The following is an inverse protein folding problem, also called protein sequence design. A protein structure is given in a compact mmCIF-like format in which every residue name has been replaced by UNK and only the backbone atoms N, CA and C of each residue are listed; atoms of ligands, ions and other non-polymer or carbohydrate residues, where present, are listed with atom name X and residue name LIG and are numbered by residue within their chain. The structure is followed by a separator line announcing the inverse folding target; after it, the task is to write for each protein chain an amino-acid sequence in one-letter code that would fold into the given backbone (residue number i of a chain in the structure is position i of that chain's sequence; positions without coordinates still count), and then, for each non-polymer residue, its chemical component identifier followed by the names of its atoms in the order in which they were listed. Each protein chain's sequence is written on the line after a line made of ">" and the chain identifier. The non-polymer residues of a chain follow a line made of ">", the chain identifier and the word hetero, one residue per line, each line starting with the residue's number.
data_IF_129750180502
#
_entry.id   IF_129750180502
#
_cell.length_a   1.000
_cell.length_b   1.000
_cell.length_c   1.000
_cell.angle_alpha   90.00
_cell.angle_beta   90.00
_cell.angle_gamma   90.00
#
_symmetry.space_group_name_H-M   'P 1'
#
loop_
_entity.id
_entity.type
_entity.pdbx_description
1 polymer ?
#
# COMPACT_ATOMS: atom_id res chain seq x y z
N UNK A 1 -6.88 13.87 35.34
CA UNK A 1 -5.80 13.47 34.78
C UNK A 1 -5.90 12.07 34.50
N UNK A 2 -6.90 12.19 32.74
CA UNK A 2 -7.32 11.17 32.29
C UNK A 2 -7.18 10.77 30.95
N UNK A 3 -6.55 12.02 30.80
CA UNK A 3 -6.76 12.05 28.40
C UNK A 3 -5.47 11.61 28.36
N UNK A 4 -4.04 11.14 28.88
CA UNK A 4 -2.92 11.14 28.35
C UNK A 4 -2.76 9.61 28.50
N UNK A 5 -3.61 8.98 29.21
CA UNK A 5 -3.46 7.11 29.05
C UNK A 5 -3.89 6.53 27.52
N UNK A 6 -5.18 7.34 27.10
CA UNK A 6 -6.02 6.69 26.20
C UNK A 6 -5.12 7.09 24.40
N UNK A 7 -3.62 8.45 24.64
CA UNK A 7 -3.19 8.59 23.32
C UNK A 7 -1.95 7.21 23.05
N UNK A 8 -1.68 7.06 24.07
CA UNK A 8 -0.40 5.61 24.23
C UNK A 8 -0.95 4.32 24.00
N UNK A 9 -2.02 3.93 24.61
CA UNK A 9 -2.77 2.89 24.12
C UNK A 9 -3.17 3.12 22.08
N UNK A 10 -3.00 3.90 21.74
CA UNK A 10 -4.08 4.41 20.27
C UNK A 10 -2.69 3.72 19.20
N UNK A 11 -1.65 4.64 19.48
CA UNK A 11 -0.22 4.06 18.68
C UNK A 11 0.08 2.80 19.03
N UNK A 12 0.15 2.53 20.17
CA UNK A 12 0.33 0.59 20.16
C UNK A 12 -0.57 -0.35 19.45
N UNK A 13 -1.65 0.47 18.69
CA UNK A 13 -3.16 -0.60 18.34
C UNK A 13 -2.50 0.09 17.15
N UNK A 14 -1.77 0.53 16.45
CA UNK A 14 -1.83 1.12 14.95
C UNK A 14 -0.54 0.70 14.72
N UNK A 15 0.70 0.43 15.45
CA UNK A 15 2.23 -0.34 15.23
C UNK A 15 1.66 -1.48 15.25
N UNK A 16 0.97 -2.49 16.06
CA UNK A 16 0.38 -4.00 15.66
C UNK A 16 0.18 -4.00 14.50
N UNK A 17 -1.30 -3.01 14.47
CA UNK A 17 -1.50 -3.34 13.14
C UNK A 17 -0.79 -3.38 11.56
N UNK A 18 0.08 -2.46 12.26
CA UNK A 18 1.47 -2.31 10.70
C UNK A 18 1.88 -3.43 11.08
N UNK A 19 2.71 -4.11 11.94
CA UNK A 19 3.25 -5.28 12.17
C UNK A 19 2.60 -6.92 11.64
N UNK A 20 1.43 -7.00 12.19
CA UNK A 20 0.41 -8.19 11.90
C UNK A 20 0.54 -7.71 9.84
N UNK A 21 0.48 -6.83 9.77
CA UNK A 21 0.47 -6.50 7.83
C UNK A 21 1.44 -6.90 7.33
N UNK A 22 2.82 -6.38 7.85
CA UNK A 22 3.97 -6.85 7.20
C UNK A 22 4.27 -8.22 7.36
N UNK A 23 3.87 -8.98 8.66
CA UNK A 23 4.01 -10.35 8.45
C UNK A 23 3.53 -11.25 7.90
N UNK A 24 1.94 -10.83 7.56
CA UNK A 24 0.92 -11.40 6.65
C UNK A 24 1.56 -11.54 4.79
N UNK A 25 1.86 -10.15 4.65
CA UNK A 25 2.73 -9.89 3.19
C UNK A 25 3.66 -10.90 2.99
N UNK A 26 4.79 -11.44 4.25
CA UNK A 26 6.10 -12.07 4.56
C UNK A 26 5.60 -13.03 3.46
N UNK A 27 4.07 -13.80 4.75
CA UNK A 27 3.97 -14.84 4.94
C UNK A 27 3.32 -15.34 3.43
N UNK A 28 2.71 -14.37 2.81
CA UNK A 28 2.07 -14.35 1.47
C UNK A 28 3.36 -14.58 0.63
N UNK A 29 4.27 -13.94 0.44
CA UNK A 29 5.37 -14.41 -0.34
C UNK A 29 6.21 -15.40 -0.45
N UNK A 30 5.82 -16.16 0.51
CA UNK A 30 6.52 -17.43 0.88
C UNK A 30 5.56 -18.61 0.30
N UNK A 31 4.44 -18.73 0.85
CA UNK A 31 3.00 -19.82 0.38
C UNK A 31 2.38 -19.26 -1.02
N UNK A 32 2.85 -18.28 -1.65
CA UNK A 32 2.37 -17.67 -3.00
C UNK A 32 0.84 -17.47 -3.26
N UNK A 33 0.25 -17.78 -1.73
CA UNK A 33 -1.26 -17.58 -2.17
C UNK A 33 -2.24 -16.95 -0.92
N UNK A 34 -2.70 -16.30 -1.25
CA UNK A 34 -3.75 -15.17 -0.33
C UNK A 34 -5.30 -15.55 -0.79
N UNK A 35 -6.28 -15.05 0.23
CA UNK A 35 -7.59 -15.17 -0.08
C UNK A 35 -7.78 -14.59 -1.16
N UNK A 36 -6.90 -13.48 -1.68
CA UNK A 36 -6.80 -12.91 -2.82
C UNK A 36 -6.28 -13.34 -4.20
N UNK A 37 -5.68 -14.83 -3.75
CA UNK A 37 -5.46 -15.83 -5.05
C UNK A 37 -3.91 -16.25 -4.58
N UNK A 38 -3.36 -16.16 -6.17
CA UNK A 38 -1.92 -16.84 -6.43
C UNK A 38 -1.05 -15.56 -6.40
N UNK A 39 -0.17 -15.42 -5.46
CA UNK A 39 0.37 -14.30 -5.49
C UNK A 39 1.62 -14.14 -6.76
N UNK A 40 1.90 -13.46 -7.74
CA UNK A 40 2.67 -13.14 -8.69
C UNK A 40 3.68 -12.37 -8.36
N UNK A 41 4.84 -12.51 -7.94
CA UNK A 41 6.34 -12.04 -7.85
C UNK A 41 6.95 -11.01 -9.02
N UNK A 42 6.79 -11.16 -9.89
CA UNK A 42 7.21 -10.97 -11.34
C UNK A 42 6.04 -9.80 -11.55
N UNK A 43 4.54 -9.39 -11.41
CA UNK A 43 3.65 -8.42 -11.57
C UNK A 43 4.43 -7.16 -10.17
N UNK A 44 4.76 -7.66 -8.96
CA UNK A 44 5.43 -6.71 -7.93
C UNK A 44 6.67 -6.29 -8.44
N UNK A 45 6.88 -6.97 -8.90
CA UNK A 45 8.83 -6.69 -9.21
C UNK A 45 8.61 -5.38 -10.77
N UNK A 46 7.92 -5.88 -11.61
CA UNK A 46 7.68 -4.74 -12.70
C UNK A 46 6.84 -3.29 -12.01
N UNK A 47 5.81 -3.74 -11.02
CA UNK A 47 5.34 -2.47 -10.37
C UNK A 47 6.42 -1.47 -9.82
N UNK A 48 7.19 -2.10 -9.03
CA UNK A 48 8.07 -1.29 -8.09
C UNK A 48 9.27 -0.62 -9.10
N UNK A 49 10.03 -1.71 -10.27
CA UNK A 49 10.56 -0.95 -10.64
C UNK A 49 9.80 -0.01 -12.03
N UNK A 50 8.54 0.08 -12.36
CA UNK A 50 8.31 1.40 -12.57
C UNK A 50 7.70 2.37 -11.94
N UNK A 51 7.59 2.30 -10.24
CA UNK A 51 7.10 3.42 -9.35
C UNK A 51 8.71 3.90 -8.99
N UNK A 52 9.43 3.31 -9.28
CA UNK A 52 10.65 4.12 -9.45
C UNK A 52 11.48 5.09 -10.21
N UNK A 53 10.83 4.95 -11.19
CA UNK A 53 11.35 5.45 -12.41
C UNK A 53 10.60 6.69 -12.63
N UNK A 54 9.98 7.09 -11.24
CA UNK A 54 9.03 8.46 -11.55
C UNK A 54 7.97 8.21 -12.47
N UNK A 55 6.77 8.65 -12.23
CA UNK A 55 5.53 8.85 -13.00
C UNK A 55 5.79 10.14 -14.09
N UNK A 56 5.97 10.60 -15.15
CA UNK A 56 5.82 10.90 -15.80
C UNK A 56 4.85 12.21 -16.16
N UNK A 57 3.24 11.38 -15.17
CA UNK A 57 2.12 12.80 -14.89
C UNK A 57 2.21 12.45 -13.37
N UNK A 58 1.65 13.20 -12.54
CA UNK A 58 0.78 13.56 -11.49
C UNK A 58 -0.37 13.99 -11.36
N UNK A 59 -1.25 13.47 -11.05
CA UNK A 59 -2.62 13.74 -11.06
C UNK A 59 -3.09 14.24 -9.69
N UNK A 60 -3.36 15.40 -9.69
CA UNK A 60 -3.53 15.46 -8.50
C UNK A 60 -5.32 15.66 -8.05
N UNK A 61 -6.27 15.72 -8.76
CA UNK A 61 -7.62 15.26 -8.61
C UNK A 61 -8.14 14.54 -10.21
N UNK A 62 -9.65 14.23 -10.05
CA UNK A 62 -9.83 13.61 -10.74
C UNK A 62 -10.45 14.39 -12.06
N UNK A 63 -10.56 15.16 -12.34
CA UNK A 63 -10.51 16.34 -13.16
C UNK A 63 -9.48 16.47 -14.52
N UNK A 64 -8.73 16.46 -13.31
CA UNK A 64 -7.23 16.52 -14.13
C UNK A 64 -6.50 14.95 -15.11
N UNK A 65 -7.09 14.06 -14.05
CA UNK A 65 -6.64 12.52 -14.83
C UNK A 65 -7.65 12.58 -16.10
N UNK A 66 -9.00 13.30 -16.22
CA UNK A 66 -9.82 12.76 -17.00
C UNK A 66 -9.57 13.94 -18.27
N UNK A 67 -9.49 14.86 -18.24
CA UNK A 67 -8.90 15.94 -19.12
C UNK A 67 -8.13 15.54 -19.72
N UNK A 68 -6.64 14.67 -19.52
CA UNK A 68 -6.11 14.07 -20.04
C UNK A 68 -5.81 12.69 -20.68
N UNK A 69 -7.16 12.07 -20.36
CA UNK A 69 -7.69 11.02 -20.96
C UNK A 69 -8.37 10.99 -22.48
N UNK A 70 -8.90 12.64 -22.13
CA UNK A 70 -9.56 12.84 -23.25
C UNK A 70 -8.97 13.50 -24.47
N UNK A 71 -7.70 14.12 -24.24
CA UNK A 71 -6.79 14.62 -24.80
C UNK A 71 -5.78 13.60 -25.82
N UNK A 72 -6.12 12.33 -25.91
CA UNK A 72 -5.40 10.91 -25.93
C UNK A 72 -6.43 10.46 -27.32
#
# INVERSE_FOLDING_TARGET
>A
MAETTTKNGKRNIIDLEREVNLLRSFLIGIAGKDREGRYRSEFVKKILKAAKKGGKFVFKDRSSFLARLREK
#
